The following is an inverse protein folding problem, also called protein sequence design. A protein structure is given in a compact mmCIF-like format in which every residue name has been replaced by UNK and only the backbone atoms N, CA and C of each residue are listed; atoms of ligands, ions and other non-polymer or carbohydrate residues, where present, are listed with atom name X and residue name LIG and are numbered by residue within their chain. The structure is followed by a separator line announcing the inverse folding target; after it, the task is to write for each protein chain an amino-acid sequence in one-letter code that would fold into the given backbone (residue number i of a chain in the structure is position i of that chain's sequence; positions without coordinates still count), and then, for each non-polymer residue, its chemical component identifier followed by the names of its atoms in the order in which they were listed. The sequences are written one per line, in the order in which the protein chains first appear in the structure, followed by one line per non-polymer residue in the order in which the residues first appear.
data_IF_475914957305
#
_entry.id   IF_475914957305
#
_cell.length_a   1.000
_cell.length_b   1.000
_cell.length_c   1.000
_cell.angle_alpha   90.00
_cell.angle_beta   90.00
_cell.angle_gamma   90.00
#
_symmetry.space_group_name_H-M   'P 1'
#
loop_
_entity.id
_entity.type
_entity.pdbx_description
1 polymer ?
#
# COMPACT_ATOMS: atom_id res chain seq x y z
N UNK A 1 -8.00 6.88 7.99
CA UNK A 1 -8.69 6.48 6.99
C UNK A 1 -8.46 7.31 6.08
N UNK A 2 -7.64 8.35 5.56
CA UNK A 2 -7.03 9.02 4.70
C UNK A 2 -6.04 7.77 4.08
N UNK A 3 -5.44 7.16 4.67
CA UNK A 3 -4.47 6.16 3.52
C UNK A 3 -4.84 5.21 2.92
N UNK A 4 -6.40 4.66 2.99
CA UNK A 4 -7.45 4.12 2.33
C UNK A 4 -7.70 4.65 1.17
N UNK A 5 -7.98 5.91 1.05
CA UNK A 5 -8.47 6.98 0.17
C UNK A 5 -7.33 7.10 -1.22
N UNK A 6 -6.57 7.28 -0.15
CA UNK A 6 -4.82 7.38 -1.23
C UNK A 6 -4.91 6.12 -1.71
N UNK A 7 -4.90 4.73 -1.53
CA UNK A 7 -5.04 3.07 -1.95
C UNK A 7 -5.77 3.34 -2.69
N UNK A 8 -7.26 3.71 -2.91
CA UNK A 8 -8.32 3.64 -3.92
C UNK A 8 -8.23 4.80 -5.14
N UNK A 9 -7.43 5.94 -4.74
CA UNK A 9 -7.21 6.64 -5.46
C UNK A 9 -5.71 5.96 -6.92
N UNK A 10 -5.07 5.08 -5.91
CA UNK A 10 -3.88 4.46 -6.59
C UNK A 10 -4.47 3.35 -7.65
N UNK A 11 -5.35 2.95 -7.21
CA UNK A 11 -5.94 1.75 -8.25
C UNK A 11 -6.75 2.65 -9.21
N UNK A 12 -7.29 3.56 -8.74
CA UNK A 12 -8.36 4.54 -10.13
C UNK A 12 -6.96 4.43 -11.08
N UNK A 13 -6.09 5.53 -11.07
CA UNK A 13 -5.06 5.91 -11.63
C UNK A 13 -4.12 4.49 -12.46
N UNK A 14 -4.19 3.66 -11.40
CA UNK A 14 -3.54 2.63 -12.27
C UNK A 14 -4.59 1.48 -13.75
N UNK A 15 -5.59 1.59 -12.89
CA UNK A 15 -6.82 1.22 -14.21
C UNK A 15 -6.74 2.02 -15.19
N UNK A 16 -6.76 3.21 -15.21
CA UNK A 16 -6.77 4.15 -16.27
C UNK A 16 -5.21 4.54 -17.17
N UNK A 17 -4.32 4.67 -16.30
CA UNK A 17 -3.10 4.62 -17.13
C UNK A 17 -3.08 2.95 -17.49
N UNK A 18 -3.06 1.88 -17.13
CA UNK A 18 -3.07 0.85 -18.15
C UNK A 18 -4.07 0.47 -19.23
N UNK A 19 -5.39 1.03 -19.47
CA UNK A 19 -6.05 1.22 -20.18
C UNK A 19 -5.62 2.01 -21.36
N UNK A 20 -5.40 2.98 -21.10
CA UNK A 20 -5.09 4.22 -21.74
C UNK A 20 -3.53 3.66 -22.60
N UNK A 21 -2.69 2.54 -21.59
CA UNK A 21 -1.37 1.63 -22.87
C UNK A 21 -2.44 1.05 -23.71
N UNK A 22 -3.09 -0.07 -23.18
CA UNK A 22 -3.95 -0.35 -24.02
C UNK A 22 -4.42 0.35 -25.64
N UNK A 23 -5.02 1.38 -25.02
CA UNK A 23 -5.52 2.04 -26.09
C UNK A 23 -4.16 2.44 -27.65
N UNK A 24 -3.42 2.96 -26.55
CA UNK A 24 -2.37 3.69 -27.39
C UNK A 24 -1.18 2.68 -28.43
N UNK A 25 -1.09 1.66 -27.89
CA UNK A 25 -0.88 0.16 -28.37
C UNK A 25 -1.46 -0.09 -29.68
N UNK A 26 -3.01 0.15 -29.74
CA UNK A 26 -3.77 -0.23 -30.72
C UNK A 26 -4.43 0.77 -31.44
N UNK A 27 -4.49 2.00 -31.39
CA UNK A 27 -4.51 3.15 -31.97
C UNK A 27 -3.13 3.73 -32.72
N UNK A 28 -1.91 3.13 -31.93
CA UNK A 28 -1.21 3.95 -32.13
C UNK A 28 -0.25 6.04 -31.92
N UNK A 29 -1.06 5.73 -30.75
CA UNK A 29 -1.57 7.66 -30.64
C UNK A 29 -0.82 7.64 -29.15
N UNK A 30 -0.06 8.98 -29.50
CA UNK A 30 1.28 8.99 -28.65
C UNK A 30 0.50 9.85 -26.96
N UNK A 31 -0.47 10.17 -27.59
CA UNK A 31 -1.43 10.67 -26.16
C UNK A 31 -1.95 10.23 -25.35
N UNK A 32 -2.28 8.89 -26.00
CA UNK A 32 -2.16 7.38 -24.86
C UNK A 32 -1.05 7.62 -24.00
N UNK A 33 -0.21 7.20 -24.66
CA UNK A 33 1.64 6.86 -23.74
C UNK A 33 1.85 7.62 -22.89
N UNK A 34 1.66 9.31 -22.74
CA UNK A 34 1.15 10.04 -22.17
C UNK A 34 0.77 9.91 -21.10
N UNK A 35 -0.37 9.86 -21.23
CA UNK A 35 -1.71 9.80 -20.04
C UNK A 35 -1.23 8.43 -19.39
N UNK A 36 -0.61 7.27 -20.01
CA UNK A 36 0.02 6.10 -19.51
C UNK A 36 0.92 6.58 -18.28
N UNK A 37 2.23 7.25 -19.04
CA UNK A 37 3.04 7.63 -18.06
C UNK A 37 2.68 8.18 -17.04
N UNK A 38 2.01 9.49 -16.84
CA UNK A 38 1.43 10.28 -15.67
C UNK A 38 0.64 9.16 -14.47
N UNK A 39 -0.66 8.58 -15.12
CA UNK A 39 -1.18 7.95 -14.81
C UNK A 39 -0.69 6.64 -13.66
N UNK A 40 0.16 6.11 -14.42
CA UNK A 40 1.16 4.94 -13.29
C UNK A 40 1.98 5.52 -12.37
N UNK A 41 2.30 6.64 -12.64
CA UNK A 41 3.76 7.29 -12.05
C UNK A 41 2.73 7.58 -11.03
N UNK A 42 1.25 8.46 -11.07
CA UNK A 42 0.88 8.62 -10.31
C UNK A 42 0.24 8.05 -8.98
N UNK A 43 -0.04 6.31 -9.83
CA UNK A 43 -0.56 4.96 -8.69
C UNK A 43 0.70 4.76 -8.25
N UNK A 44 1.89 4.67 -7.95
CA UNK A 44 3.15 4.30 -7.46
C UNK A 44 3.45 5.30 -5.92
N UNK A 45 2.93 6.20 -6.84
CA UNK A 45 3.51 8.07 -6.00
C UNK A 45 2.09 7.73 -4.69
N UNK A 46 0.91 7.60 -5.16
CA UNK A 46 -0.16 7.02 -4.38
C UNK A 46 -0.29 6.04 -3.44
N UNK A 47 0.45 4.99 -4.18
CA UNK A 47 0.50 3.66 -3.59
C UNK A 47 1.56 3.72 -2.23
N UNK A 48 2.64 4.76 -2.78
CA UNK A 48 3.65 5.05 -1.47
C UNK A 48 3.07 5.65 -0.08
N UNK A 49 2.30 6.61 -0.64
CA UNK A 49 1.88 7.06 0.62
C UNK A 49 0.85 5.81 1.39
N UNK A 50 -0.01 5.47 0.75
CA UNK A 50 -1.19 4.48 1.25
C UNK A 50 0.14 3.35 2.38
N UNK A 51 0.97 3.32 2.06
CA UNK A 51 1.56 2.23 2.49
C UNK A 51 2.33 2.52 4.16
N UNK A 52 2.42 3.53 4.20
CA UNK A 52 2.70 4.17 5.01
C UNK A 52 2.12 3.99 6.59
N UNK A 53 0.90 3.57 6.26
CA UNK A 53 -0.06 3.09 7.15
C UNK A 53 -0.61 1.77 7.11
N UNK A 54 -1.07 1.32 6.05
CA UNK A 54 -1.40 0.04 5.16
C UNK A 54 0.08 -1.20 5.32
N UNK A 55 -0.39 -1.99 5.55
CA UNK A 55 0.72 -3.03 6.06
C UNK A 55 0.93 -3.56 4.50
N UNK A 56 2.42 -3.06 4.05
CA UNK A 56 2.73 -2.90 2.35
C UNK A 56 2.14 -4.49 1.80
N UNK A 57 2.20 -5.93 2.17
CA UNK A 57 1.59 -6.61 2.32
C UNK A 57 0.23 -6.66 1.29
N UNK A 58 -0.92 -6.13 2.49
CA UNK A 58 -2.31 -5.99 2.25
C UNK A 58 -2.38 -4.70 1.10
N UNK A 59 -1.49 -3.98 1.15
CA UNK A 59 -2.04 -2.75 0.18
C UNK A 59 -1.48 -3.30 -1.21
N UNK A 60 -0.44 -4.00 -1.80
CA UNK A 60 0.09 -4.76 -2.48
C UNK A 60 -0.73 -4.87 -3.13
N UNK A 61 -0.94 -6.44 -2.56
CA UNK A 61 -2.66 -7.29 -2.33
C UNK A 61 -3.51 -7.13 -3.09
N UNK A 62 -3.89 -5.65 -2.60
CA UNK A 62 -5.46 -5.06 -2.65
C UNK A 62 -5.08 -4.24 -4.04
N UNK A 63 -4.03 -3.53 -4.18
CA UNK A 63 -3.61 -2.93 -5.26
C UNK A 63 -3.61 -3.71 -6.64
N UNK A 64 -2.90 -4.41 -7.08
CA UNK A 64 -2.70 -5.42 -7.69
C UNK A 64 -4.16 -5.97 -8.26
N UNK A 65 -4.52 -6.75 -6.89
CA UNK A 65 -5.54 -7.50 -7.29
C UNK A 65 -6.89 -6.79 -7.77
N UNK A 66 -7.01 -5.72 -7.28
CA UNK A 66 -8.32 -5.01 -7.15
C UNK A 66 -8.05 -4.49 -8.66
N UNK A 67 -6.97 -3.56 -9.17
CA UNK A 67 -6.69 -3.25 -10.69
C UNK A 67 -6.59 -4.34 -11.72
N UNK A 68 -6.08 -5.44 -11.63
CA UNK A 68 -6.45 -6.57 -12.71
C UNK A 68 -7.90 -6.78 -13.04
N UNK A 69 -8.71 -7.20 -11.88
CA UNK A 69 -10.13 -7.01 -12.05
C UNK A 69 -10.71 -6.00 -12.95
N UNK A 70 -10.72 -4.96 -12.77
CA UNK A 70 -11.08 -3.95 -13.83
C UNK A 70 -10.36 -3.62 -14.55
N UNK A 71 -9.01 -3.62 -14.71
CA UNK A 71 -8.30 -3.83 -15.89
C UNK A 71 -9.11 -5.14 -16.69
N UNK A 72 -9.26 -6.32 -16.67
CA UNK A 72 -9.75 -7.72 -17.00
C UNK A 72 -11.07 -7.26 -17.65
N UNK A 73 -11.77 -6.58 -16.81
CA UNK A 73 -13.24 -6.54 -17.16
C UNK A 73 -13.70 -5.45 -18.25
N UNK A 74 -12.46 -4.20 -17.75
CA UNK A 74 -12.65 -3.09 -19.36
C UNK A 74 -12.14 -3.62 -20.64
N UNK A 75 -11.47 -4.93 -20.41
CA UNK A 75 -10.45 -5.32 -21.55
C UNK A 75 -11.33 -6.11 -22.54
N UNK A 76 -12.57 -6.94 -21.86
CA UNK A 76 -13.38 -7.62 -22.68
C UNK A 76 -14.29 -6.29 -23.24
N UNK A 77 -14.80 -5.48 -22.18
CA UNK A 77 -15.74 -4.47 -22.66
C UNK A 77 -15.29 -3.67 -23.79
N UNK A 78 -14.43 -3.27 -23.76
CA UNK A 78 -13.59 -2.28 -24.95
C UNK A 78 -13.37 -2.59 -26.07
N UNK A 79 -12.33 -3.99 -25.55
CA UNK A 79 -11.26 -4.53 -26.45
C UNK A 79 -11.32 -5.54 -26.87
N UNK A 80 -12.70 -6.22 -26.77
CA UNK A 80 -13.54 -7.34 -26.73
C UNK A 80 -12.36 -8.67 -26.84
N UNK A 81 -11.68 -8.20 -25.83
CA UNK A 81 -10.81 -9.19 -25.16
C UNK A 81 -11.82 -10.73 -24.66
N UNK A 82 -11.07 -12.32 -25.03
CA UNK A 82 -11.93 -13.00 -24.66
C UNK A 82 -11.62 -13.22 -23.11
N UNK A 83 -12.89 -13.75 -22.31
CA UNK A 83 -12.64 -14.11 -21.06
C UNK A 83 -12.70 -15.55 -21.50
N UNK A 84 -11.64 -16.47 -21.34
CA UNK A 84 -12.03 -17.99 -20.95
C UNK A 84 -12.26 -18.34 -19.59
N UNK A 85 -12.74 -19.75 -19.55
CA UNK A 85 -13.02 -20.47 -18.24
C UNK A 85 -11.71 -20.49 -17.35
N UNK A 86 -10.44 -20.31 -17.52
CA UNK A 86 -9.31 -20.61 -16.98
C UNK A 86 -8.81 -19.21 -16.63
N UNK A 87 -9.45 -18.08 -17.38
CA UNK A 87 -9.01 -16.95 -16.45
C UNK A 87 -9.98 -16.30 -15.49
N UNK A 88 -11.15 -16.46 -15.55
CA UNK A 88 -12.38 -16.84 -15.09
C UNK A 88 -11.23 -17.12 -13.42
N UNK A 89 -10.98 -18.73 -13.82
CA UNK A 89 -10.72 -19.52 -12.41
C UNK A 89 -9.49 -18.87 -11.62
N UNK A 90 -8.58 -18.29 -12.45
CA UNK A 90 -7.29 -17.15 -12.02
C UNK A 90 -8.01 -16.34 -11.04
N UNK A 91 -8.90 -15.11 -11.85
CA UNK A 91 -9.63 -14.13 -10.94
C UNK A 91 -9.81 -14.57 -9.40
N UNK A 92 -10.86 -15.77 -9.82
CA UNK A 92 -10.95 -16.69 -8.54
C UNK A 92 -10.51 -16.87 -7.29
N UNK A 93 -9.45 -17.61 -7.57
CA UNK A 93 -8.19 -17.77 -7.13
C UNK A 93 -7.06 -16.59 -6.23
N UNK A 94 -7.47 -15.40 -7.74
CA UNK A 94 -6.72 -14.25 -6.79
C UNK A 94 -7.53 -13.55 -6.03
N UNK A 95 -8.72 -13.18 -5.56
CA UNK A 95 -9.51 -12.72 -4.67
C UNK A 95 -9.41 -13.82 -3.52
N UNK A 96 -9.27 -14.86 -3.52
CA UNK A 96 -9.08 -15.74 -2.51
C UNK A 96 -7.88 -15.46 -2.04
N UNK A 97 -6.98 -15.46 -2.63
CA UNK A 97 -5.36 -15.16 -2.45
C UNK A 97 -5.34 -13.91 -1.58
N UNK A 98 -6.08 -12.70 -1.90
CA UNK A 98 -5.97 -11.29 -1.41
C UNK A 98 -6.88 -11.18 0.27
N UNK A 99 -7.71 -12.15 0.03
CA UNK A 99 -8.39 -12.54 1.69
C UNK A 99 -7.69 -13.57 2.03
N UNK A 100 -7.06 -14.39 2.00
CA UNK A 100 -5.71 -14.84 2.63
C UNK A 100 -5.14 -13.95 3.31
N UNK A 101 -4.22 -12.95 2.36
CA UNK A 101 -3.06 -12.09 3.20
C UNK A 101 -3.65 -11.27 4.08
N UNK A 102 -4.98 -10.80 3.83
CA UNK A 102 -5.80 -9.56 4.62
C UNK A 102 -5.72 -10.74 5.77
N UNK A 103 -6.28 -11.34 5.91
CA UNK A 103 -6.35 -11.99 7.26
C UNK A 103 -4.83 -12.78 7.94
N UNK A 104 -4.00 -13.32 7.51
CA UNK A 104 -2.73 -13.10 7.78
C UNK A 104 -2.10 -12.07 8.34
N UNK A 105 -1.99 -10.73 7.77
CA UNK A 105 -1.87 -10.22 8.07
C UNK A 105 -1.83 -9.37 9.55
N UNK A 106 -1.42 -9.84 10.81
CA UNK A 106 -0.64 -9.56 11.89
C UNK A 106 0.29 -8.36 11.88
N UNK A 107 -0.12 -7.17 12.68
CA UNK A 107 0.37 -5.57 13.08
C UNK A 107 2.22 -6.41 13.12
N UNK A 108 2.63 -5.81 11.92
CA UNK A 108 4.12 -6.89 11.87
C UNK A 108 5.60 -6.02 12.89
N UNK A 109 5.77 -7.53 13.21
CA UNK A 109 6.93 -6.86 14.58
C UNK A 109 8.12 -6.15 14.33
N UNK A 110 8.28 -5.55 13.33
CA UNK A 110 9.15 -4.45 12.61
C UNK A 110 8.85 -2.42 13.12
N UNK A 111 7.54 -2.21 13.55
CA UNK A 111 6.81 -1.46 14.09
C UNK A 111 6.73 -1.21 15.84
N UNK A 112 6.53 -3.22 16.16
CA UNK A 112 6.34 -3.58 17.40
C UNK A 112 8.07 -3.08 18.31
N UNK A 113 8.98 -3.63 17.80
CA UNK A 113 10.99 -3.43 18.14
C UNK A 113 10.89 -1.90 18.43
N UNK A 114 10.77 -1.26 17.05
CA UNK A 114 11.11 0.14 16.86
C UNK A 114 10.37 1.08 18.38
N UNK A 115 9.24 0.49 18.17
CA UNK A 115 8.51 1.43 19.30
C UNK A 115 9.17 0.68 20.85
N UNK A 116 9.14 -0.43 21.24
CA UNK A 116 9.80 -1.29 22.21
C UNK A 116 11.20 -0.51 22.64
N UNK A 117 12.03 -0.59 21.27
CA UNK A 117 13.24 0.65 21.22
C UNK A 117 12.56 2.01 21.95
N UNK A 118 12.35 2.81 21.37
CA UNK A 118 11.49 3.89 22.14
C UNK A 118 10.94 3.97 23.39
N UNK A 119 10.33 3.33 23.74
CA UNK A 119 9.96 2.89 24.79
C UNK A 119 10.79 2.71 26.35
N UNK A 120 12.32 1.57 25.60
CA UNK A 120 13.12 1.39 26.78
C UNK A 120 13.82 2.45 26.82
N UNK A 121 14.22 3.63 25.67
CA UNK A 121 15.15 4.85 25.73
C UNK A 121 14.36 5.57 26.32
N UNK A 122 13.43 5.72 26.77
CA UNK A 122 12.27 6.41 27.31
C UNK A 122 12.36 6.44 28.74
N UNK A 123 12.43 4.97 29.03
CA UNK A 123 12.62 4.67 30.32
C UNK A 123 13.65 4.93 31.28
N UNK A 124 14.77 4.53 30.26
CA UNK A 124 16.39 4.54 31.16
C UNK A 124 16.34 5.91 30.76
N UNK A 125 15.97 6.96 29.89
CA UNK A 125 15.85 8.86 30.02
C UNK A 125 15.45 8.81 31.77
N UNK A 126 14.14 8.45 31.70
CA UNK A 126 13.30 8.99 33.11
C UNK A 126 14.13 8.32 33.92
N UNK A 127 14.86 7.02 34.31
CA UNK A 127 15.70 6.47 35.53
C UNK A 127 16.60 7.58 35.53
N UNK A 128 17.52 7.76 34.67
CA UNK A 128 18.83 9.15 34.79
C UNK A 128 18.50 10.02 35.76
N UNK A 129 17.00 10.50 35.06
CA UNK A 129 16.57 12.11 35.36
C UNK A 129 16.54 11.95 36.80
N UNK A 130 15.42 10.48 37.44
CA UNK A 130 15.05 10.85 38.99
C UNK A 130 16.07 9.75 39.47
N UNK A 131 16.77 9.45 39.23
CA UNK A 131 18.49 9.21 39.94
C UNK A 131 19.48 10.59 40.27
N UNK A 132 19.38 11.42 39.36
CA UNK A 132 19.68 12.79 39.46
C UNK A 132 19.57 13.85 40.12
N UNK A 133 18.21 14.11 40.24
CA UNK A 133 16.89 14.85 41.12
C UNK A 133 16.89 14.41 42.50
N UNK A 134 17.64 13.07 42.66
CA UNK A 134 17.53 12.23 43.99
C UNK A 134 18.92 12.75 45.14
N UNK A 135 20.43 12.62 43.80
CA UNK A 135 21.68 12.98 44.11
C UNK A 135 21.65 14.39 44.57
N UNK A 136 21.11 15.17 43.90
CA UNK A 136 20.89 16.90 43.81
C UNK A 136 20.27 17.08 45.11
N UNK A 137 19.18 16.67 45.40
CA UNK A 137 18.41 16.63 47.24
C UNK A 137 19.33 16.31 47.73
N UNK A 138 20.40 15.54 47.78
CA UNK A 138 20.74 14.64 48.82
C UNK A 138 21.89 15.71 49.26
N UNK A 139 22.83 16.45 48.48
CA UNK A 139 23.53 17.71 48.23
C UNK A 139 23.14 18.83 48.83
N UNK A 140 21.99 18.92 48.88
CA UNK A 140 21.01 20.55 49.51
C UNK A 140 20.90 20.35 50.85
N UNK A 141 20.39 19.06 51.13
CA UNK A 141 19.82 18.71 52.56
C UNK A 141 21.30 18.80 53.23
N UNK A 142 22.59 18.71 53.35
CA UNK A 142 23.91 18.32 53.85
C UNK A 142 24.76 19.44 54.23
#
# INVERSE_FOLDING_TARGET
MIYWIFLALAIITEVIGTLSMKHASVSGDFTGMAVMYVMIASSYILLAVAVKKVALGVAYALWEGIGILFITTFSVLWFGESLSPMKIGGLVLLIAGIGLIKSGTKKSTVTQSAQKVKEAAGRAVSAVKSGGLAQERAKTEA
#
